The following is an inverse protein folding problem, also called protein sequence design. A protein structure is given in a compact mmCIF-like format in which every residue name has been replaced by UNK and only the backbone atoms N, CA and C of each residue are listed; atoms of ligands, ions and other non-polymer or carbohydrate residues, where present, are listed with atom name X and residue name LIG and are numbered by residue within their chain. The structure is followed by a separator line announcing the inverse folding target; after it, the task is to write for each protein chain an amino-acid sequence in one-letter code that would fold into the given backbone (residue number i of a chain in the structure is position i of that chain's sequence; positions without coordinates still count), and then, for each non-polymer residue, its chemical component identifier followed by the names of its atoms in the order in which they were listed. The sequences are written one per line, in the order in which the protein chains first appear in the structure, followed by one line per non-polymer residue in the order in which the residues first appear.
data_IF_824801358952
#
_entry.id   IF_824801358952
#
_cell.length_a   1.000
_cell.length_b   1.000
_cell.length_c   1.000
_cell.angle_alpha   90.00
_cell.angle_beta   90.00
_cell.angle_gamma   90.00
#
_symmetry.space_group_name_H-M   'P 1'
#
loop_
_entity.id
_entity.type
_entity.pdbx_description
1 polymer ?
#
# COMPACT_ATOMS: atom_id res chain seq x y z
N UNK A 1 6.65 10.20 2.08
CA UNK A 1 6.07 8.82 1.81
C UNK A 1 5.12 8.78 2.63
N UNK A 2 4.13 7.91 2.23
CA UNK A 2 3.21 7.63 2.53
C UNK A 2 3.25 7.34 3.93
N UNK A 3 1.85 7.41 4.38
CA UNK A 3 1.91 7.00 5.99
C UNK A 3 0.00 6.17 6.36
N UNK A 4 -0.83 7.11 5.28
CA UNK A 4 -2.20 6.99 5.32
C UNK A 4 -2.70 6.66 3.85
N UNK A 5 -3.54 5.37 4.02
CA UNK A 5 -4.55 5.56 2.82
C UNK A 5 -5.83 4.77 3.21
N UNK A 6 -6.67 4.88 2.13
CA UNK A 6 -8.15 4.59 2.07
C UNK A 6 -8.60 3.48 1.58
N UNK A 7 -9.43 2.40 2.55
CA UNK A 7 -9.89 1.59 1.58
C UNK A 7 -11.59 1.51 1.97
N UNK A 8 -12.17 1.96 1.31
CA UNK A 8 -14.00 1.70 2.06
C UNK A 8 -14.58 0.88 0.75
N UNK A 9 -14.27 0.56 -0.53
CA UNK A 9 -15.23 -0.39 -1.09
C UNK A 9 -14.69 -1.57 -1.16
N UNK A 10 -14.79 -2.25 0.26
CA UNK A 10 -14.66 -3.51 0.28
C UNK A 10 -15.81 -3.82 -0.25
N UNK A 11 -16.93 -4.34 -0.57
CA UNK A 11 -17.80 -4.86 -1.12
C UNK A 11 -17.40 -5.52 -2.56
N UNK A 12 -16.65 -4.27 -3.31
CA UNK A 12 -16.34 -4.46 -4.68
C UNK A 12 -14.92 -5.55 -4.87
N UNK A 13 -14.03 -5.50 -3.82
CA UNK A 13 -12.79 -6.77 -3.99
C UNK A 13 -12.84 -7.65 -4.47
N UNK A 14 -13.95 -8.16 -4.16
CA UNK A 14 -13.84 -9.50 -5.19
C UNK A 14 -14.20 -9.78 -6.83
N UNK A 15 -15.16 -8.71 -7.46
CA UNK A 15 -15.10 -8.34 -8.16
C UNK A 15 -14.58 -7.89 -9.18
N UNK A 16 -13.47 -6.81 -8.38
CA UNK A 16 -12.65 -5.95 -8.60
C UNK A 16 -11.46 -6.43 -9.28
N UNK A 17 -10.63 -7.53 -8.46
CA UNK A 17 -9.85 -8.23 -8.22
C UNK A 17 -10.19 -9.82 -8.81
N UNK A 18 -11.09 -10.37 -9.55
CA UNK A 18 -11.52 -11.99 -10.11
C UNK A 18 -10.98 -12.64 -8.51
N UNK A 19 -11.45 -12.37 -7.38
CA UNK A 19 -11.18 -13.26 -6.42
C UNK A 19 -12.10 -14.60 -6.34
N UNK A 20 -11.71 -15.85 -6.78
CA UNK A 20 -12.49 -16.96 -6.44
C UNK A 20 -12.91 -17.21 -4.81
N UNK A 21 -11.99 -17.35 -3.97
CA UNK A 21 -13.10 -17.05 -2.48
C UNK A 21 -13.45 -15.71 -2.37
N UNK A 22 -14.19 -16.19 -0.98
CA UNK A 22 -14.95 -15.21 -0.22
C UNK A 22 -13.66 -14.25 0.95
N UNK A 23 -14.10 -13.22 0.91
CA UNK A 23 -13.24 -12.52 1.79
C UNK A 23 -12.57 -12.95 2.97
N UNK A 24 -11.57 -12.76 4.03
CA UNK A 24 -12.02 -13.00 5.12
C UNK A 24 -12.79 -12.44 6.13
N UNK A 25 -12.88 -12.65 7.23
CA UNK A 25 -13.40 -12.25 8.28
C UNK A 25 -13.20 -10.95 8.80
N UNK A 26 -13.48 -9.42 9.04
CA UNK A 26 -13.21 -8.43 9.49
C UNK A 26 -12.53 -7.69 8.60
N UNK A 27 -12.58 -8.10 7.22
CA UNK A 27 -12.56 -6.69 5.93
C UNK A 27 -13.53 -6.07 6.65
N UNK A 28 -13.59 -4.36 6.63
CA UNK A 28 -14.40 -3.63 6.54
C UNK A 28 -13.71 -2.48 6.01
N UNK A 29 -15.01 -1.53 5.69
CA UNK A 29 -14.22 -0.29 5.59
C UNK A 29 -13.75 0.60 6.67
N UNK A 30 -12.26 1.47 5.73
CA UNK A 30 -11.37 2.13 6.66
C UNK A 30 -11.05 3.14 5.58
N UNK A 31 -11.03 4.52 6.63
CA UNK A 31 -10.78 6.17 5.49
C UNK A 31 -9.28 6.20 5.86
N UNK A 32 -8.61 5.82 7.04
CA UNK A 32 -7.44 5.94 7.96
C UNK A 32 -6.79 4.85 7.93
N UNK A 33 -5.90 4.17 7.35
CA UNK A 33 -5.33 3.05 7.72
C UNK A 33 -4.09 3.33 8.04
N UNK A 34 -3.07 3.46 8.60
CA UNK A 34 -1.68 3.78 9.22
C UNK A 34 -1.00 2.35 9.59
N UNK A 35 0.33 2.61 9.75
CA UNK A 35 1.31 1.47 9.65
C UNK A 35 0.93 0.93 10.94
N UNK A 36 1.03 -0.58 11.25
CA UNK A 36 0.37 -1.34 12.21
C UNK A 36 -0.66 -1.86 12.20
N UNK A 37 -1.46 -1.03 11.30
CA UNK A 37 -3.43 -1.66 11.11
C UNK A 37 -3.24 -2.84 10.31
N UNK A 38 -4.17 -3.61 10.43
CA UNK A 38 -4.74 -4.58 9.54
C UNK A 38 -5.13 -4.33 8.18
N UNK A 39 -5.24 -4.69 7.10
CA UNK A 39 -5.81 -4.55 5.92
C UNK A 39 -5.50 -5.78 4.99
N UNK A 40 -6.63 -6.02 4.05
CA UNK A 40 -6.54 -6.93 3.25
C UNK A 40 -5.37 -6.73 1.68
N UNK A 41 -4.83 -7.76 1.66
CA UNK A 41 -3.70 -7.27 0.68
C UNK A 41 -4.39 -8.84 0.15
N UNK A 42 -3.87 -8.67 -1.65
CA UNK A 42 -4.05 -9.94 -2.57
C UNK A 42 -2.66 -10.32 -2.90
N UNK A 43 -2.42 -11.77 -2.56
CA UNK A 43 -1.77 -12.34 -2.81
C UNK A 43 -1.56 -13.93 -3.88
N UNK A 44 -0.58 -13.91 -4.55
CA UNK A 44 -0.80 -15.24 -5.47
C UNK A 44 0.12 -16.44 -4.93
N UNK A 45 -0.93 -17.43 -4.09
CA UNK A 45 -0.33 -18.42 -3.93
C UNK A 45 0.02 -19.72 -4.83
N UNK A 46 0.79 -19.73 -5.60
CA UNK A 46 0.95 -20.68 -6.74
C UNK A 46 -0.40 -20.95 -7.48
N UNK A 47 -0.44 -19.85 -8.15
CA UNK A 47 -1.77 -19.51 -9.11
C UNK A 47 -3.19 -19.52 -8.17
N UNK A 48 -3.24 -19.70 -6.84
CA UNK A 48 -4.93 -19.76 -6.39
C UNK A 48 -4.44 -17.81 -5.66
N UNK A 49 -5.13 -16.81 -6.39
CA UNK A 49 -5.01 -15.89 -6.16
C UNK A 49 -6.29 -15.38 -5.03
N UNK A 50 -5.97 -15.28 -3.29
CA UNK A 50 -6.65 -15.09 -2.60
C UNK A 50 -6.60 -13.14 -1.77
N UNK A 51 -7.46 -13.45 -0.52
CA UNK A 51 -7.32 -12.09 0.12
C UNK A 51 -6.95 -12.75 1.52
N UNK A 52 -5.65 -11.48 2.22
CA UNK A 52 -4.87 -12.19 3.45
C UNK A 52 -5.02 -10.92 3.99
N UNK A 53 -5.65 -10.70 5.30
CA UNK A 53 -5.39 -9.69 6.47
C UNK A 53 -3.77 -10.11 7.13
N UNK A 54 -3.36 -8.38 6.38
CA UNK A 54 -1.83 -8.49 6.79
C UNK A 54 -1.64 -7.13 7.83
N UNK A 55 -0.67 -6.90 8.94
CA UNK A 55 -0.65 -5.71 9.38
C UNK A 55 0.41 -5.31 8.30
N UNK A 56 0.16 -3.77 8.13
CA UNK A 56 1.06 -2.62 7.70
C UNK A 56 2.15 -1.89 8.19
N UNK A 57 3.55 -2.80 7.75
CA UNK A 57 4.56 -2.50 8.26
C UNK A 57 5.51 -4.20 8.08
N UNK A 58 6.53 -4.34 7.20
CA UNK A 58 7.63 -5.39 7.28
C UNK A 58 8.02 -5.26 9.00
N UNK A 59 7.76 -6.92 9.16
CA UNK A 59 8.48 -7.30 10.56
C UNK A 59 9.53 -8.13 9.61
N UNK A 60 11.00 -7.97 10.56
CA UNK A 60 12.02 -9.26 10.43
C UNK A 60 11.69 -10.79 11.25
N UNK A 61 11.56 -11.61 10.56
CA UNK A 61 11.23 -12.85 11.64
C UNK A 61 11.90 -12.60 12.88
N UNK A 62 10.73 -12.84 14.06
CA UNK A 62 10.83 -13.32 15.11
C UNK A 62 11.49 -11.60 16.01
N UNK A 63 10.85 -10.60 15.43
CA UNK A 63 10.86 -9.54 15.62
C UNK A 63 9.40 -9.59 16.64
N UNK A 64 9.59 -9.16 17.72
CA UNK A 64 8.48 -9.15 19.01
C UNK A 64 7.84 -7.59 18.78
N UNK A 65 8.72 -6.49 18.58
CA UNK A 65 8.35 -5.04 18.65
C UNK A 65 8.12 -5.09 17.51
N UNK A 66 6.79 -4.55 17.69
CA UNK A 66 6.01 -3.61 16.27
C UNK A 66 6.61 -1.92 16.22
N UNK A 67 7.31 -1.50 17.38
CA UNK A 67 7.33 -0.02 17.14
C UNK A 67 8.94 0.17 16.05
N UNK A 68 9.17 -1.18 15.97
CA UNK A 68 10.46 -1.13 14.87
C UNK A 68 10.01 -1.04 13.56
N UNK A 69 8.69 -0.76 13.33
CA UNK A 69 7.93 -0.49 11.95
C UNK A 69 8.36 1.08 11.42
N UNK A 70 8.20 1.82 12.52
CA UNK A 70 8.12 3.20 12.37
C UNK A 70 9.63 3.76 12.68
N UNK A 71 10.19 3.22 13.52
CA UNK A 71 12.23 3.11 13.62
C UNK A 71 12.54 2.96 12.32
N UNK A 72 12.34 2.04 11.66
CA UNK A 72 12.76 1.52 10.34
C UNK A 72 12.44 2.02 9.25
N UNK A 73 11.15 2.61 9.29
CA UNK A 73 9.94 2.95 7.98
C UNK A 73 9.76 1.69 7.34
N UNK A 74 9.33 0.48 7.95
CA UNK A 74 9.25 -0.45 7.43
C UNK A 74 8.10 -0.97 6.45
N UNK A 75 7.06 0.02 6.53
CA UNK A 75 5.80 0.37 5.80
C UNK A 75 5.99 0.64 4.58
N UNK A 76 6.76 1.64 4.40
CA UNK A 76 7.60 1.75 2.40
C UNK A 76 8.96 0.85 2.07
N UNK A 77 8.61 0.77 1.20
CA UNK A 77 9.89 0.03 0.35
C UNK A 77 10.23 0.62 -0.67
N UNK A 78 11.29 1.95 -0.83
CA UNK A 78 11.87 2.44 -1.97
C UNK A 78 12.01 1.80 -3.05
N UNK A 79 10.88 1.74 -4.21
CA UNK A 79 11.91 0.91 -5.50
C UNK A 79 13.06 0.96 -6.06
N UNK A 80 13.62 2.30 -5.90
CA UNK A 80 15.14 2.51 -6.31
C UNK A 80 16.29 1.28 -5.47
N UNK A 81 15.74 1.15 -4.31
CA UNK A 81 16.54 0.28 -3.75
C UNK A 81 16.05 -1.51 -3.14
N UNK A 82 15.09 -1.69 -4.21
CA UNK A 82 14.03 -2.51 -3.53
C UNK A 82 14.96 -4.10 -4.28
N UNK A 83 16.24 -4.04 -4.87
CA UNK A 83 17.20 -5.23 -5.55
C UNK A 83 18.53 -4.49 -4.71
N UNK A 84 18.50 -3.82 -4.28
CA UNK A 84 19.68 -3.51 -2.95
C UNK A 84 19.97 -3.81 -2.16
N UNK A 85 18.36 -4.22 -1.00
CA UNK A 85 18.75 -4.72 -0.35
C UNK A 85 18.24 -6.75 -0.18
N UNK A 86 18.62 -7.38 0.29
CA UNK A 86 18.64 -9.08 -0.01
C UNK A 86 17.55 -8.95 1.06
N UNK A 87 17.32 -8.76 2.39
CA UNK A 87 15.23 -9.25 2.29
C UNK A 87 14.48 -8.68 1.47
N UNK A 88 14.51 -7.63 0.91
CA UNK A 88 13.80 -6.89 -0.42
C UNK A 88 13.83 -7.32 -1.65
N UNK A 89 15.37 -7.69 -2.20
CA UNK A 89 15.15 -8.07 -3.11
C UNK A 89 14.56 -9.71 -3.27
N UNK A 90 14.74 -10.67 -2.57
CA UNK A 90 14.10 -12.16 -2.35
C UNK A 90 12.62 -11.20 -2.24
N UNK A 91 12.19 -10.72 -0.94
CA UNK A 91 10.64 -10.48 -1.12
C UNK A 91 10.02 -9.93 -2.88
N UNK A 92 10.60 -9.22 -3.70
CA UNK A 92 10.20 -8.75 -4.38
C UNK A 92 9.90 -9.56 -5.54
N UNK A 93 10.92 -11.09 -5.61
CA UNK A 93 11.30 -11.79 -6.50
C UNK A 93 9.66 -13.02 -6.45
N UNK A 94 9.58 -13.33 -4.81
CA UNK A 94 8.61 -14.18 -4.35
C UNK A 94 7.82 -13.48 -3.40
N UNK A 95 7.40 -12.64 -2.77
CA UNK A 95 5.70 -12.47 -2.07
C UNK A 95 5.68 -11.12 -2.54
N UNK A 96 5.04 -10.99 -4.00
CA UNK A 96 4.80 -9.73 -4.25
C UNK A 96 3.46 -10.06 -3.76
N UNK A 97 2.58 -8.63 -3.51
CA UNK A 97 1.22 -8.75 -3.43
C UNK A 97 0.56 -6.88 -3.72
N UNK A 98 -0.51 -7.14 -4.00
CA UNK A 98 -1.47 -6.15 -4.15
C UNK A 98 -1.86 -5.28 -3.19
N UNK A 99 -2.05 -3.93 -2.38
CA UNK A 99 -2.28 -3.51 -1.94
C UNK A 99 -3.47 -2.53 -2.09
N UNK A 100 -4.70 -3.19 -2.36
CA UNK A 100 -5.92 -2.28 -2.52
C UNK A 100 -6.47 -0.89 -1.73
N UNK A 101 -6.93 0.14 -2.79
CA UNK A 101 -7.13 1.36 -1.95
C UNK A 101 -8.12 2.23 -3.29
N UNK A 102 -8.55 3.19 -2.18
CA UNK A 102 -9.08 3.70 -3.16
C UNK A 102 -8.97 5.21 -2.99
N UNK A 103 -7.90 5.80 -2.11
CA UNK A 103 -6.78 6.36 -2.08
C UNK A 103 -5.66 6.27 -1.10
N UNK A 104 -5.06 7.82 -1.21
CA UNK A 104 -3.69 7.69 -0.33
C UNK A 104 -3.96 8.66 -0.14
N UNK A 105 -2.91 9.84 1.17
CA UNK A 105 -3.21 10.71 1.84
C UNK A 105 -1.45 11.53 1.71
N UNK A 106 -1.50 12.26 1.59
CA UNK A 106 0.10 12.86 1.51
C UNK A 106 -0.17 14.68 2.14
N UNK A 107 0.36 14.18 3.45
CA UNK A 107 0.78 14.82 4.69
C UNK A 107 1.54 16.18 4.39
N UNK A 108 1.38 17.01 3.77
CA UNK A 108 2.60 18.08 3.63
C UNK A 108 2.69 19.28 4.71
N UNK A 109 3.58 19.53 4.82
CA UNK A 109 3.88 21.30 6.09
C UNK A 109 4.64 22.19 5.06
N UNK A 110 3.97 23.58 5.05
CA UNK A 110 4.62 24.55 4.75
C UNK A 110 5.02 25.38 5.53
N UNK A 111 5.97 25.62 6.20
CA UNK A 111 6.40 26.58 7.63
C UNK A 111 5.67 25.38 8.98
N UNK A 112 5.19 26.22 9.61
CA UNK A 112 4.34 25.90 10.49
C UNK A 112 2.30 25.07 10.39
N UNK A 113 2.52 25.63 9.34
CA UNK A 113 1.08 25.23 8.58
C UNK A 113 1.03 23.36 8.00
N UNK A 114 0.27 22.92 8.12
CA UNK A 114 -0.08 21.56 7.80
C UNK A 114 -1.16 21.57 6.67
N UNK A 115 -1.37 20.71 5.83
CA UNK A 115 -2.01 20.34 4.82
C UNK A 115 -1.94 18.81 4.54
N UNK A 116 -3.44 18.76 4.72
CA UNK A 116 -3.54 16.95 3.99
C UNK A 116 -3.82 17.25 2.74
N UNK A 117 -3.63 16.50 1.31
CA UNK A 117 -4.37 16.17 0.43
C UNK A 117 -4.42 14.71 0.21
N UNK A 118 -5.90 14.43 -0.37
CA UNK A 118 -6.73 12.88 -0.53
C UNK A 118 -6.03 12.73 -2.04
N UNK A 119 -5.47 11.59 -2.20
CA UNK A 119 -5.35 11.67 -4.20
C UNK A 119 -6.01 10.32 -4.13
N UNK A 120 -6.71 10.60 -5.23
CA UNK A 120 -7.22 8.91 -5.75
C UNK A 120 -6.96 9.23 -7.31
N UNK A 121 -6.94 7.67 -7.87
CA UNK A 121 -6.49 7.53 -9.36
C UNK A 121 -7.86 8.32 -10.40
N UNK A 122 -8.37 8.93 -11.45
CA UNK A 122 -9.20 9.49 -12.31
C UNK A 122 -9.76 7.99 -12.92
N UNK A 123 -8.96 6.67 -12.90
CA UNK A 123 -8.80 5.66 -14.28
C UNK A 123 -9.71 4.96 -13.48
N UNK A 124 -9.46 4.73 -11.76
CA UNK A 124 -10.31 4.11 -11.48
C UNK A 124 -10.59 4.04 -9.54
N UNK A 125 -11.57 4.09 -9.46
CA UNK A 125 -12.19 4.48 -7.68
C UNK A 125 -11.74 3.44 -6.80
N UNK A 126 -11.62 2.16 -7.27
CA UNK A 126 -10.58 0.97 -6.39
C UNK A 126 -10.02 0.39 -7.74
N UNK A 127 -8.06 0.97 -7.02
CA UNK A 127 -6.96 0.16 -7.92
C UNK A 127 -5.84 0.08 -6.75
N UNK A 128 -4.64 -1.02 -7.29
CA UNK A 128 -3.92 -1.52 -6.02
C UNK A 128 -2.52 -1.00 -6.31
N UNK A 129 -1.93 -0.72 -4.87
CA UNK A 129 -0.73 -0.17 -4.93
C UNK A 129 0.15 -1.68 -5.19
N UNK A 130 1.47 -1.42 -5.84
CA UNK A 130 2.31 -2.07 -5.62
C UNK A 130 3.10 -2.78 -4.28
N UNK A 131 2.96 -3.88 -3.40
CA UNK A 131 3.39 -4.49 -2.46
C UNK A 131 4.40 -5.51 -1.93
N UNK A 132 4.86 -5.91 -1.01
CA UNK A 132 5.56 -6.96 -0.91
C UNK A 132 5.06 -7.51 0.80
N UNK A 133 5.24 -8.48 0.52
CA UNK A 133 4.94 -9.00 2.30
C UNK A 133 6.31 -9.64 2.55
N UNK A 134 5.66 -10.35 3.44
CA UNK A 134 6.32 -10.99 4.97
C UNK A 134 5.41 -12.02 5.77
N UNK A 135 5.31 -13.24 5.75
CA UNK A 135 4.39 -14.31 6.65
C UNK A 135 5.05 -15.41 7.35
N UNK A 136 5.63 -14.96 8.98
CA UNK A 136 6.53 -16.44 9.26
C UNK A 136 5.51 -17.01 10.50
N UNK A 137 5.75 -17.82 11.33
CA UNK A 137 5.36 -18.35 12.34
C UNK A 137 6.21 -18.45 13.43
N UNK A 138 5.62 -17.35 15.04
CA UNK A 138 6.54 -17.36 15.77
C UNK A 138 6.87 -19.21 16.89
N UNK A 139 7.19 -19.09 17.79
CA UNK A 139 7.56 -20.73 18.23
C UNK A 139 6.26 -20.74 19.19
N UNK A 140 5.22 -20.25 19.37
CA UNK A 140 3.96 -20.61 19.17
C UNK A 140 3.16 -21.19 18.59
N UNK A 141 3.57 -21.06 17.19
CA UNK A 141 2.87 -21.58 16.15
C UNK A 141 1.66 -20.23 15.80
N UNK A 142 1.72 -19.35 15.94
CA UNK A 142 1.24 -18.25 15.46
C UNK A 142 1.78 -17.70 14.13
N UNK A 143 0.94 -17.33 13.25
CA UNK A 143 0.87 -16.10 12.09
C UNK A 143 1.25 -15.24 12.41
N UNK A 144 2.40 -14.36 11.59
CA UNK A 144 2.70 -12.78 11.52
C UNK A 144 2.62 -12.56 9.80
N UNK A 145 1.73 -12.00 9.23
CA UNK A 145 1.78 -11.42 8.31
C UNK A 145 1.90 -10.23 8.14
N UNK A 146 2.91 -9.77 7.43
CA UNK A 146 2.95 -8.18 6.95
C UNK A 146 3.22 -7.65 5.92
N UNK A 147 2.73 -6.77 5.40
CA UNK A 147 3.16 -5.95 4.17
C UNK A 147 3.83 -4.49 4.15
N UNK A 148 4.30 -4.13 3.14
CA UNK A 148 4.56 -2.76 2.77
C UNK A 148 4.43 -2.43 1.52
N UNK A 149 4.18 -0.72 1.15
CA UNK A 149 3.57 -0.30 0.14
C UNK A 149 5.45 0.34 -0.60
N UNK A 150 5.16 -0.28 -2.13
CA UNK A 150 6.43 0.16 -3.13
C UNK A 150 6.30 1.71 -2.93
N UNK A 151 7.51 2.53 -3.22
CA UNK A 151 7.07 4.03 -3.62
C UNK A 151 8.18 4.36 -4.58
N UNK A 152 8.10 5.20 -5.46
CA UNK A 152 9.17 6.22 -6.16
C UNK A 152 9.20 7.17 -5.97
N UNK A 153 10.44 8.38 -6.35
CA UNK A 153 10.09 9.51 -6.11
C UNK A 153 8.44 10.01 -6.64
N UNK A 154 7.98 11.37 -6.33
CA UNK A 154 7.05 11.89 -6.84
C UNK A 154 8.07 12.26 -7.92
N UNK A 155 6.63 12.56 -9.32
CA UNK A 155 6.72 13.75 -10.64
C UNK A 155 7.01 14.93 -10.11
N UNK A 156 7.59 15.32 -10.96
CA UNK A 156 8.16 16.67 -10.30
C UNK A 156 7.32 17.89 -10.01
N UNK A 157 6.03 17.58 -10.87
CA UNK A 157 4.83 18.67 -10.77
C UNK A 157 3.96 18.24 -9.17
N UNK A 158 4.28 17.36 -8.34
CA UNK A 158 4.05 16.91 -7.40
C UNK A 158 4.64 16.82 -6.13
N UNK A 159 5.57 17.13 -6.12
CA UNK A 159 6.83 16.86 -4.70
C UNK A 159 6.47 17.92 -4.33
N UNK A 160 5.42 19.15 -4.48
CA UNK A 160 5.20 20.40 -3.55
C UNK A 160 4.17 19.37 -2.52
N UNK A 161 3.69 18.23 -2.70
CA UNK A 161 2.67 17.63 -1.79
C UNK A 161 3.63 16.50 -0.77
N UNK A 162 4.76 16.19 -1.47
CA UNK A 162 5.28 14.98 -0.64
C UNK A 162 6.64 14.81 -1.71
N UNK A 163 7.79 13.90 -1.16
CA UNK A 163 9.47 13.40 -2.29
C UNK A 163 8.74 12.92 -2.76
N UNK A 164 7.33 11.23 -2.19
CA UNK A 164 7.64 10.18 -2.32
C UNK A 164 5.90 9.64 -2.59
N UNK A 165 5.78 9.19 -3.80
CA UNK A 165 4.41 8.45 -3.60
C UNK A 165 3.70 7.06 -4.14
N UNK A 166 3.24 6.25 -3.48
CA UNK A 166 3.11 4.76 -3.72
C UNK A 166 2.75 4.92 -5.79
N UNK A 167 3.61 3.61 -5.81
CA UNK A 167 3.06 3.13 -6.97
C UNK A 167 1.79 2.17 -7.25
N UNK A 168 1.43 3.20 -8.18
CA UNK A 168 -0.33 2.54 -8.76
C UNK A 168 0.00 1.67 -9.88
N UNK A 169 -0.34 0.27 -9.77
CA UNK A 169 -0.36 -0.75 -10.84
C UNK A 169 -2.16 -0.51 -11.66
N UNK A 170 -1.55 -0.74 -13.17
CA UNK A 170 -2.39 -0.83 -13.91
C UNK A 170 -3.27 -2.00 -13.92
N UNK A 171 -4.33 -2.15 -14.34
CA UNK A 171 -4.66 -3.40 -14.55
C UNK A 171 -3.86 -4.36 -14.90
N UNK A 172 -3.44 -4.56 -16.27
CA UNK A 172 -2.56 -4.91 -16.94
C UNK A 172 -1.11 -5.51 -16.49
N UNK A 173 -0.29 -4.68 -14.93
CA UNK A 173 0.60 -4.82 -14.19
C UNK A 173 0.25 -5.00 -13.46
N UNK A 174 -0.98 -5.47 -12.87
CA UNK A 174 -1.71 -6.22 -11.35
C UNK A 174 -0.87 -7.48 -11.56
N UNK A 175 -1.80 -8.14 -13.00
CA UNK A 175 -1.33 -9.48 -13.04
C UNK A 175 -0.30 -9.94 -12.87
N UNK A 176 0.61 -9.21 -13.85
CA UNK A 176 2.48 -9.55 -14.16
C UNK A 176 2.72 -9.36 -12.68
N UNK A 177 2.62 -8.40 -12.17
CA UNK A 177 2.78 -8.08 -10.67
C UNK A 177 2.95 -9.27 -9.25
N UNK A 178 1.74 -10.03 -9.78
CA UNK A 178 1.23 -11.57 -9.14
C UNK A 178 1.80 -12.56 -9.11
N UNK A 179 2.20 -12.48 -10.88
CA UNK A 179 3.04 -13.43 -11.64
C UNK A 179 4.23 -14.06 -11.13
N UNK A 180 4.26 -14.87 -10.64
CA UNK A 180 5.35 -15.72 -9.68
C UNK A 180 6.36 -15.99 -10.44
N UNK A 181 6.01 -16.45 -11.45
CA UNK A 181 7.18 -16.28 -12.60
C UNK A 181 7.97 -15.66 -13.37
N UNK A 182 7.79 -14.28 -13.21
CA UNK A 182 8.08 -13.22 -13.77
C UNK A 182 9.14 -13.05 -12.58
N UNK A 183 10.50 -13.05 -12.80
CA UNK A 183 11.69 -12.99 -11.96
C UNK A 183 12.52 -11.93 -12.11
N UNK A 184 12.69 -11.76 -13.58
CA UNK A 184 13.79 -11.04 -13.94
C UNK A 184 13.67 -9.53 -13.36
N UNK A 185 14.83 -9.36 -12.65
CA UNK A 185 15.07 -7.54 -12.17
C UNK A 185 14.28 -6.47 -13.30
N UNK A 186 14.30 -6.48 -14.25
CA UNK A 186 14.17 -5.13 -15.15
C UNK A 186 12.90 -5.43 -15.44
N UNK A 187 12.11 -6.74 -15.60
CA UNK A 187 10.50 -7.07 -15.62
C UNK A 187 10.24 -6.18 -14.53
N UNK A 188 10.20 -6.78 -13.66
CA UNK A 188 9.78 -6.16 -12.12
C UNK A 188 9.75 -4.99 -12.13
N UNK A 189 10.98 -4.01 -12.25
CA UNK A 189 11.21 -2.84 -11.84
C UNK A 189 10.70 -1.80 -12.73
N UNK A 190 10.30 -2.49 -14.20
CA UNK A 190 9.73 -1.30 -15.43
C UNK A 190 8.48 -1.42 -14.83
N UNK A 191 7.70 -1.83 -13.88
CA UNK A 191 6.51 -1.81 -13.70
C UNK A 191 6.14 -1.02 -12.22
N UNK A 192 7.65 -1.00 -12.03
CA UNK A 192 7.58 0.52 -10.63
C UNK A 192 7.74 1.93 -10.97
N UNK A 193 6.61 2.51 -12.43
CA UNK A 193 6.62 3.36 -12.74
C UNK A 193 5.83 4.18 -11.31
N UNK A 194 5.88 5.79 -11.08
CA UNK A 194 4.82 6.65 -10.62
C UNK A 194 4.06 6.75 -11.60
N UNK A 195 3.18 6.86 -11.17
CA UNK A 195 1.47 7.29 -12.05
C UNK A 195 1.68 8.92 -12.29
N UNK A 196 1.70 9.10 -13.95
CA UNK A 196 0.96 10.65 -13.55
C UNK A 196 0.39 11.81 -13.13
N UNK A 197 0.62 13.01 -12.91
CA UNK A 197 -0.39 13.65 -12.64
C UNK A 197 -1.82 13.89 -12.56
N UNK A 198 -1.71 13.97 -14.27
CA UNK A 198 -3.02 14.23 -15.10
C UNK A 198 -3.65 12.90 -14.50
N UNK A 199 -3.26 11.58 -14.11
CA UNK A 199 -4.15 10.34 -14.21
C UNK A 199 -4.63 10.89 -12.56
N UNK A 200 -4.73 11.78 -11.54
CA UNK A 200 -4.73 11.56 -9.97
C UNK A 200 -5.53 12.96 -9.99
N UNK A 201 -6.56 13.19 -9.37
CA UNK A 201 -7.63 13.66 -9.00
C UNK A 201 -6.77 13.87 -7.08
N UNK A 202 -6.47 15.25 -7.14
CA UNK A 202 -6.27 15.48 -5.48
C UNK A 202 -7.00 16.82 -4.91
N UNK A 203 -7.54 16.83 -3.80
CA UNK A 203 -7.89 17.42 -2.66
C UNK A 203 -7.28 17.73 -1.83
N UNK A 204 -7.48 19.05 -1.48
CA UNK A 204 -7.33 19.33 0.17
C UNK A 204 -8.52 18.94 1.23
N UNK A 205 -7.73 18.23 2.26
CA UNK A 205 -9.16 17.42 3.06
C UNK A 205 -8.53 17.92 4.54
N UNK A 206 -9.66 17.35 5.17
CA UNK A 206 -9.33 18.26 7.03
C UNK A 206 -8.02 17.60 7.48
N UNK A 207 -7.78 18.03 8.40
CA UNK A 207 -6.74 17.65 9.53
C UNK A 207 -7.35 16.84 10.30
N UNK A 208 -8.08 16.25 10.49
CA UNK A 208 -8.90 15.11 10.92
C UNK A 208 -7.90 13.73 10.79
N UNK A 209 -7.37 13.68 9.96
CA UNK A 209 -6.21 12.70 9.07
C UNK A 209 -5.08 12.61 10.27
N UNK A 210 -4.50 13.63 10.74
CA UNK A 210 -3.57 13.58 11.30
C UNK A 210 -4.10 12.67 12.90
N UNK A 211 -4.93 11.96 13.16
CA UNK A 211 -5.57 11.67 14.37
C UNK A 211 -5.85 9.88 13.84
N UNK A 212 -4.86 9.33 14.13
CA UNK A 212 -5.52 7.87 14.12
C UNK A 212 -6.51 7.14 14.82
N UNK A 213 -7.32 8.14 15.36
CA UNK A 213 -8.77 7.37 16.22
C UNK A 213 -9.73 8.14 15.08
N UNK A 214 -9.61 9.08 14.10
CA UNK A 214 -10.31 9.45 13.01
C UNK A 214 -10.69 8.31 11.75
N UNK A 215 -11.93 7.30 11.87
CA UNK A 215 -11.78 6.66 10.14
C UNK A 215 -13.29 7.00 10.24
N UNK A 216 -13.52 8.34 9.56
CA UNK A 216 -14.68 8.50 9.00
C UNK A 216 -14.71 9.20 7.26
N UNK A 217 -15.94 8.60 6.83
CA UNK A 217 -15.74 9.35 5.15
C UNK A 217 -15.67 10.75 5.41
N UNK A 218 -15.78 11.65 6.22
CA UNK A 218 -15.54 12.82 6.19
C UNK A 218 -13.77 13.37 6.27
N UNK A 219 -12.84 12.36 6.47
CA UNK A 219 -11.39 12.17 5.69
C UNK A 219 -11.21 12.25 3.84
N UNK A 220 -12.22 12.19 3.77
CA UNK A 220 -12.08 12.17 1.93
C UNK A 220 -12.88 13.45 1.08
N UNK A 221 -13.88 14.33 2.07
CA UNK A 221 -14.48 15.31 1.91
C UNK A 221 -13.41 16.44 1.87
N UNK A 222 -13.77 17.40 0.71
CA UNK A 222 -12.67 18.50 0.62
C UNK A 222 -12.67 19.08 1.48
N UNK A 223 -11.79 20.07 2.33
CA UNK A 223 -11.73 21.17 3.27
C UNK A 223 -12.65 22.44 2.89
N UNK A 224 -13.47 22.37 4.05
CA UNK A 224 -14.29 23.69 4.00
C UNK A 224 -13.73 24.87 3.86
#
# INVERSE_FOLDING_TARGET
MISRYSLYTTADLRDRFDLAAGLPKGVKPHYNISPTLQAPVIVNNGGDISVQQMSWGLLPKGTKDTNSVFRYKTYNVPSEKILAKHSWDMAVRQHRCLVPANGFYQLAANGNERHAYYIQSKDAPLFAFAGIYSSWNDEAGKTHSTYSVITSQAPHALRHLGDRMPIILSRNEESRWLDTSVTDANALFDMLRPASSEQLHIIEVSDGIYSPKIDTPDLIAPKK
#
